data_IF_015774365454
#
_entry.id   IF_015774365454
#
_cell.length_a   1.000
_cell.length_b   1.000
_cell.length_c   1.000
_cell.angle_alpha   90.00
_cell.angle_beta   90.00
_cell.angle_gamma   90.00
#
_symmetry.space_group_name_H-M   'P 1'
#
loop_
_entity.id
_entity.type
_entity.pdbx_description
1 polymer ?
#
# COMPACT_ATOMS: atom_id res chain seq x y z
N UNK A 1 -21.30 -23.42 22.17
CA UNK A 1 -20.03 -23.11 21.65
C UNK A 1 -19.80 -21.27 21.27
N UNK A 2 -18.72 -20.83 22.33
CA UNK A 2 -18.80 -19.41 22.47
C UNK A 2 -18.15 -19.25 21.25
N UNK A 3 -18.50 -18.58 20.26
CA UNK A 3 -18.18 -17.99 18.89
C UNK A 3 -16.87 -17.21 19.50
N UNK A 4 -15.59 -17.21 19.06
CA UNK A 4 -14.57 -16.50 19.10
C UNK A 4 -15.03 -14.93 17.88
N UNK A 5 -14.47 -13.74 18.82
CA UNK A 5 -14.44 -12.90 17.92
C UNK A 5 -13.66 -13.18 16.53
N UNK A 6 -13.68 -12.54 15.42
CA UNK A 6 -12.92 -12.25 14.78
C UNK A 6 -12.37 -11.04 14.57
N UNK A 7 -10.49 -11.56 15.15
CA UNK A 7 -9.72 -10.30 15.18
C UNK A 7 -9.88 -9.72 14.18
N UNK A 8 -10.22 -8.59 13.98
CA UNK A 8 -10.34 -7.79 13.07
C UNK A 8 -8.74 -7.72 12.60
N UNK A 9 -8.49 -8.21 11.20
CA UNK A 9 -7.48 -8.08 10.36
C UNK A 9 -6.39 -6.96 10.25
N UNK A 10 -5.41 -7.06 11.22
CA UNK A 10 -4.40 -5.82 11.27
C UNK A 10 -4.29 -4.99 10.38
N UNK A 11 -4.54 -3.90 9.80
CA UNK A 11 -4.14 -2.69 8.71
C UNK A 11 -2.94 -2.86 8.00
N UNK A 12 -2.13 -3.04 7.15
CA UNK A 12 -1.06 -2.65 6.63
C UNK A 12 -1.63 -1.51 6.62
N UNK A 13 -1.93 -0.40 6.14
CA UNK A 13 -2.09 0.98 5.54
C UNK A 13 -3.34 1.59 6.38
N UNK A 14 -2.47 2.94 7.31
CA UNK A 14 -3.47 3.54 7.93
C UNK A 14 -3.49 5.06 7.08
N UNK A 15 -4.66 5.32 6.99
CA UNK A 15 -5.48 6.58 6.29
C UNK A 15 -5.73 7.21 7.44
N UNK A 16 -5.43 8.36 7.28
CA UNK A 16 -5.72 9.83 8.36
C UNK A 16 -5.90 11.00 7.33
N UNK A 17 -7.21 12.01 7.72
CA UNK A 17 -7.53 13.07 6.59
C UNK A 17 -7.41 14.25 7.90
N UNK A 18 -6.22 15.22 7.08
CA UNK A 18 -6.71 16.68 7.75
C UNK A 18 -7.06 17.11 7.70
N UNK A 19 -7.54 18.29 8.11
CA UNK A 19 -8.23 19.72 8.49
C UNK A 19 -7.63 20.61 6.84
N UNK A 20 -6.73 20.54 6.49
CA UNK A 20 -6.14 21.15 5.45
C UNK A 20 -6.64 20.39 4.37
N UNK A 21 -7.31 19.16 4.25
CA UNK A 21 -7.68 17.81 3.58
C UNK A 21 -6.63 16.98 2.59
N UNK A 22 -5.61 16.76 3.11
CA UNK A 22 -4.78 16.15 2.74
C UNK A 22 -4.94 14.98 3.35
N UNK A 23 -5.09 13.74 2.35
CA UNK A 23 -4.89 12.14 2.83
C UNK A 23 -3.23 12.03 3.13
N UNK A 24 -3.36 11.08 4.28
CA UNK A 24 -2.14 10.48 4.35
C UNK A 24 -2.23 9.16 4.68
N UNK A 25 -1.24 8.16 3.69
CA UNK A 25 -1.26 6.97 4.01
C UNK A 25 -0.22 6.18 4.48
N UNK A 26 -0.41 5.99 5.38
CA UNK A 26 0.75 5.45 6.30
C UNK A 26 0.96 4.01 6.52
N UNK A 27 2.07 3.53 5.45
CA UNK A 27 2.00 1.75 5.40
C UNK A 27 3.01 1.63 7.23
N UNK A 28 2.18 0.41 7.62
CA UNK A 28 3.11 0.16 9.30
C UNK A 28 2.15 -1.11 9.14
N UNK A 29 3.20 -2.04 8.42
CA UNK A 29 2.66 -3.82 8.79
C UNK A 29 2.86 -4.25 9.82
N UNK A 30 1.92 -4.55 10.24
CA UNK A 30 2.31 -5.03 12.10
C UNK A 30 2.80 -6.41 11.84
N UNK A 31 3.83 -6.32 12.99
CA UNK A 31 4.84 -7.45 13.59
C UNK A 31 5.83 -7.51 12.74
N UNK A 32 6.20 -6.62 11.88
CA UNK A 32 6.88 -6.36 10.93
C UNK A 32 8.30 -5.47 11.12
N UNK A 33 9.19 -5.82 10.63
CA UNK A 33 10.06 -4.81 10.75
C UNK A 33 10.42 -3.72 9.54
N UNK A 34 9.45 -4.26 8.64
CA UNK A 34 9.39 -3.47 7.56
C UNK A 34 7.94 -3.70 6.33
N UNK A 35 7.42 -3.04 5.60
CA UNK A 35 6.49 -2.79 4.61
C UNK A 35 6.88 -3.49 3.12
N UNK A 36 6.14 -4.13 2.65
CA UNK A 36 6.32 -5.38 1.82
C UNK A 36 4.50 -5.19 0.97
N UNK A 37 4.90 -5.35 -0.11
CA UNK A 37 3.59 -5.47 -1.23
C UNK A 37 3.54 -6.80 -1.66
N UNK A 38 2.67 -7.57 -0.72
CA UNK A 38 1.83 -9.05 -0.88
C UNK A 38 0.11 -8.65 -1.50
N UNK A 39 -0.61 -9.75 -1.28
CA UNK A 39 -1.90 -9.71 -1.98
C UNK A 39 -2.67 -8.49 -0.70
N UNK A 40 -2.82 -8.81 0.18
CA UNK A 40 -3.03 -7.92 1.64
C UNK A 40 -2.81 -6.53 1.05
N UNK A 41 -1.57 -6.37 1.24
CA UNK A 41 -1.14 -4.67 0.98
C UNK A 41 -1.61 -4.26 0.10
N UNK A 42 -1.32 -4.88 -1.06
CA UNK A 42 -1.60 -4.48 -2.08
C UNK A 42 -3.41 -4.23 -2.31
N UNK A 43 -3.96 -5.09 -1.88
CA UNK A 43 -5.78 -4.96 -1.74
C UNK A 43 -6.36 -3.80 -0.88
N UNK A 44 -5.34 -3.53 0.54
CA UNK A 44 -5.71 -2.41 0.96
C UNK A 44 -5.36 -0.97 0.63
N UNK A 45 -4.08 -1.25 -0.18
CA UNK A 45 -3.69 0.10 -1.47
C UNK A 45 -4.95 -0.07 -1.69
N UNK A 46 -5.48 -0.32 -2.83
CA UNK A 46 -6.57 -0.38 -4.04
C UNK A 46 -7.66 0.34 -3.27
N UNK A 47 -8.11 -0.35 -2.00
CA UNK A 47 -9.41 0.59 -1.14
C UNK A 47 -9.27 1.76 -0.86
N UNK A 48 -8.13 2.04 -0.85
CA UNK A 48 -7.71 3.42 -0.43
C UNK A 48 -8.12 4.18 -1.70
N UNK A 49 -7.16 3.52 -2.64
CA UNK A 49 -7.57 4.51 -3.85
C UNK A 49 -8.63 4.75 -4.58
N UNK A 50 -9.42 3.76 -4.26
CA UNK A 50 -10.82 3.74 -4.65
C UNK A 50 -11.88 4.74 -3.80
N UNK A 51 -11.04 4.89 -2.24
CA UNK A 51 -11.70 5.79 -1.52
C UNK A 51 -11.52 7.38 -2.16
N UNK A 52 -10.35 7.94 -2.06
CA UNK A 52 -9.27 9.10 -2.36
C UNK A 52 -10.25 9.15 -3.92
N UNK A 53 -10.04 8.64 -4.99
CA UNK A 53 -10.63 8.70 -6.58
C UNK A 53 -12.22 9.80 -6.21
N UNK A 54 -12.83 8.73 -5.23
CA UNK A 54 -14.43 9.45 -4.91
C UNK A 54 -14.78 10.20 -4.14
N UNK A 55 -13.47 10.70 -3.17
CA UNK A 55 -13.76 12.01 -2.26
C UNK A 55 -13.16 13.01 -2.85
N UNK A 56 -14.26 13.74 -3.50
CA UNK A 56 -13.63 15.22 -4.14
C UNK A 56 -13.50 16.41 -2.97
N UNK A 57 -13.78 16.27 -2.15
CA UNK A 57 -13.01 17.09 -1.27
C UNK A 57 -11.24 17.23 -0.83
N UNK A 58 -11.19 16.19 -1.45
CA UNK A 58 -9.13 15.99 -0.92
C UNK A 58 -8.56 16.80 -1.61
N UNK A 59 -7.43 18.03 -1.44
CA UNK A 59 -6.67 18.28 -1.75
C UNK A 59 -4.90 17.81 -2.31
N UNK A 60 -4.78 16.62 -2.04
CA UNK A 60 -3.70 15.79 -1.94
C UNK A 60 -3.64 14.34 -1.22
N UNK A 61 -2.56 13.52 -1.89
CA UNK A 61 -2.07 12.38 -1.36
C UNK A 61 -0.57 12.44 -0.89
N UNK A 62 0.07 12.10 0.53
CA UNK A 62 0.98 11.31 1.38
C UNK A 62 1.01 10.17 1.28
N UNK A 63 2.12 9.90 1.28
CA UNK A 63 2.51 7.87 1.43
C UNK A 63 3.30 8.38 1.94
N UNK A 64 3.56 7.58 3.07
CA UNK A 64 5.16 7.25 4.32
C UNK A 64 4.46 6.30 4.75
N UNK A 65 6.38 5.62 5.59
CA UNK A 65 6.28 4.27 6.24
C UNK A 65 6.19 4.82 8.06
N UNK A 66 5.81 4.20 8.54
CA UNK A 66 5.87 4.20 10.41
C UNK A 66 7.25 3.51 10.64
N UNK A 67 7.69 2.73 9.54
CA UNK A 67 8.62 1.99 9.59
C UNK A 67 9.75 2.54 10.66
N UNK A 68 11.22 2.09 11.32
CA UNK A 68 11.85 3.18 11.85
C UNK A 68 13.17 3.67 10.79
N UNK A 69 13.51 2.57 10.04
CA UNK A 69 14.84 2.99 9.10
C UNK A 69 14.67 2.18 7.63
N UNK A 70 13.08 2.11 6.46
CA UNK A 70 12.51 1.55 5.54
C UNK A 70 11.30 2.38 5.25
N UNK A 71 11.26 2.70 3.93
CA UNK A 71 10.05 3.11 3.56
C UNK A 71 9.00 1.99 3.13
N UNK A 72 9.71 1.08 1.87
CA UNK A 72 8.83 0.12 1.59
C UNK A 72 10.28 -0.65 1.13
N UNK A 73 9.93 -2.36 1.50
CA UNK A 73 11.06 -2.69 0.78
C UNK A 73 11.02 -3.48 -0.45
N UNK A 74 9.77 -3.26 -1.08
CA UNK A 74 9.53 -4.18 -2.06
C UNK A 74 8.66 -5.10 -2.19
N UNK A 75 8.30 -6.22 -3.23
CA UNK A 75 7.70 -7.20 -3.03
C UNK A 75 7.80 -8.18 -2.02
N UNK A 76 6.70 -8.66 -1.69
CA UNK A 76 7.12 -9.89 -0.82
C UNK A 76 7.73 -11.40 -1.62
N UNK A 77 9.18 -11.72 -1.03
CA UNK A 77 9.89 -12.57 -1.72
C UNK A 77 8.97 -13.76 -1.49
N UNK A 78 8.18 -14.45 -0.39
CA UNK A 78 7.44 -15.75 -0.15
C UNK A 78 6.33 -15.51 -1.50
N UNK A 79 5.77 -14.39 -1.76
CA UNK A 79 4.65 -14.64 -2.43
C UNK A 79 4.93 -14.80 -3.80
N UNK A 80 5.85 -14.04 -3.63
CA UNK A 80 6.27 -14.28 -5.38
C UNK A 80 7.00 -15.53 -5.76
N UNK A 81 7.45 -16.14 -4.87
CA UNK A 81 7.67 -17.53 -4.64
C UNK A 81 6.46 -18.81 -4.52
N UNK A 82 5.66 -18.06 -4.11
CA UNK A 82 4.12 -19.36 -4.31
C UNK A 82 3.26 -19.03 -5.22
N UNK A 83 3.51 -17.70 -5.77
CA UNK A 83 3.29 -17.57 -7.68
C UNK A 83 3.32 -17.87 -8.57
N UNK A 84 4.98 -18.11 -8.45
CA UNK A 84 5.68 -18.33 -9.16
C UNK A 84 5.37 -19.77 -9.41
N UNK A 85 5.10 -20.85 -8.12
CA UNK A 85 4.91 -22.11 -8.33
C UNK A 85 2.96 -22.49 -8.69
N UNK A 86 2.60 -21.64 -7.97
CA UNK A 86 0.86 -22.26 -8.79
C UNK A 86 0.60 -21.76 -10.66
N UNK A 87 2.00 -20.66 -11.03
CA UNK A 87 1.57 -20.15 -12.39
C UNK A 87 1.19 -18.70 -12.32
N UNK A 88 0.70 -18.39 -11.16
CA UNK A 88 -0.32 -16.95 -11.22
C UNK A 88 0.82 -15.85 -11.35
N UNK A 89 1.99 -16.27 -11.11
CA UNK A 89 3.21 -14.68 -11.42
C UNK A 89 2.68 -13.40 -12.17
N UNK A 90 2.28 -13.83 -13.03
CA UNK A 90 1.53 -12.70 -14.14
C UNK A 90 0.47 -11.87 -14.16
N UNK A 91 -0.86 -12.64 -13.24
CA UNK A 91 -1.60 -12.46 -12.86
C UNK A 91 -1.30 -11.24 -11.58
N UNK A 92 -0.70 -11.57 -10.53
CA UNK A 92 -0.26 -10.83 -9.44
C UNK A 92 0.60 -9.80 -9.52
N UNK A 93 1.64 -9.65 -11.19
CA UNK A 93 2.23 -9.00 -11.55
C UNK A 93 1.44 -7.79 -12.06
N UNK A 94 1.22 -8.42 -12.99
CA UNK A 94 -1.02 -7.06 -13.34
C UNK A 94 -1.43 -6.56 -12.52
N UNK A 95 -2.07 -7.30 -11.37
CA UNK A 95 -2.60 -6.80 -10.20
C UNK A 95 -1.51 -5.85 -9.38
N UNK A 96 -0.47 -5.98 -9.26
CA UNK A 96 0.27 -4.72 -8.81
C UNK A 96 0.41 -3.32 -9.76
N UNK A 97 0.42 -3.64 -11.04
CA UNK A 97 1.05 -2.66 -12.26
C UNK A 97 -0.45 -1.71 -11.88
N UNK A 98 -1.66 -2.21 -11.99
CA UNK A 98 -2.85 -2.02 -11.94
C UNK A 98 -3.08 -0.72 -10.91
N UNK A 99 -2.54 -1.01 -9.54
CA UNK A 99 -2.68 -0.40 -8.39
C UNK A 99 -2.20 0.94 -8.89
N UNK A 100 -0.64 0.59 -8.67
CA UNK A 100 0.09 1.77 -9.07
C UNK A 100 -0.05 2.64 -10.47
N UNK A 101 -0.69 2.20 -11.03
CA UNK A 101 -1.31 2.72 -12.21
C UNK A 101 -2.42 3.72 -11.84
N UNK A 102 -3.60 3.08 -11.14
CA UNK A 102 -4.41 3.73 -10.39
C UNK A 102 -3.81 4.99 -9.85
N UNK A 103 -2.58 4.82 -8.77
CA UNK A 103 -2.35 5.79 -8.19
C UNK A 103 -1.86 6.96 -9.12
N UNK A 104 -1.13 6.47 -9.97
CA UNK A 104 -0.61 7.69 -10.95
C UNK A 104 -1.68 8.62 -11.82
N UNK A 105 -2.88 8.10 -11.87
CA UNK A 105 -3.84 8.52 -12.42
C UNK A 105 -4.64 9.40 -11.75
N UNK A 106 -4.44 9.66 -10.36
CA UNK A 106 -5.17 10.51 -9.38
C UNK A 106 -4.82 11.38 -9.58
N UNK A 107 -6.28 12.73 -9.54
CA UNK A 107 -6.48 13.74 -10.09
C UNK A 107 -5.98 14.92 -9.39
N UNK A 108 -5.59 14.66 -7.92
CA UNK A 108 -4.81 15.33 -7.13
C UNK A 108 -3.23 15.08 -6.51
N UNK A 109 -2.71 16.08 -6.40
CA UNK A 109 -1.09 16.28 -6.05
C UNK A 109 -0.73 14.62 -5.16
N UNK A 110 0.26 14.36 -5.60
CA UNK A 110 0.53 13.05 -4.87
C UNK A 110 2.24 12.96 -3.75
N UNK A 111 2.17 12.71 -2.93
CA UNK A 111 3.71 12.87 -2.57
C UNK A 111 4.36 11.79 -1.53
N UNK A 112 5.12 11.15 -2.09
CA UNK A 112 5.97 10.60 -1.94
C UNK A 112 6.95 10.46 -0.14
N UNK A 113 6.74 10.86 0.94
CA UNK A 113 7.53 11.51 2.02
C UNK A 113 8.28 10.22 2.58
N UNK A 114 9.74 9.92 1.45
CA UNK A 114 10.52 8.77 1.72
C UNK A 114 11.62 8.94 2.53
N UNK A 115 11.57 7.79 3.05
CA UNK A 115 12.93 8.00 4.61
C UNK A 115 13.23 6.44 4.27
N UNK A 116 14.78 6.48 4.61
CA UNK A 116 15.37 4.95 4.85
C UNK A 116 15.30 4.51 3.29
N UNK A 117 14.95 2.90 3.46
CA UNK A 117 15.61 2.15 2.34
C UNK A 117 13.57 2.51 1.80
N UNK A 118 14.23 1.93 0.24
CA UNK A 118 12.98 2.07 -0.54
C UNK A 118 13.56 1.47 -1.54
N UNK A 119 13.14 0.12 -2.02
CA UNK A 119 13.18 -0.51 -3.34
C UNK A 119 12.84 -1.73 -4.03
N UNK A 120 13.00 -1.55 -5.35
CA UNK A 120 11.86 -2.71 -6.04
C UNK A 120 10.45 -2.20 -5.98
N UNK A 121 9.48 -2.69 -5.89
CA UNK A 121 7.90 -2.61 -5.58
C UNK A 121 7.72 -1.47 -5.00
N UNK A 122 8.96 -1.01 -3.80
CA UNK A 122 8.67 0.07 -2.99
C UNK A 122 9.07 1.33 -3.34
N UNK A 123 10.12 1.33 -5.03
CA UNK A 123 10.32 2.74 -5.29
C UNK A 123 9.34 2.87 -6.87
N UNK A 124 8.98 1.87 -7.07
CA UNK A 124 7.77 1.39 -8.22
C UNK A 124 6.79 2.61 -7.69
N UNK A 125 6.21 2.11 -6.29
CA UNK A 125 4.66 3.10 -5.87
C UNK A 125 5.66 4.47 -5.83
N UNK A 126 6.47 5.03 -5.61
CA UNK A 126 7.06 6.22 -5.72
C UNK A 126 6.84 6.88 -6.62
N UNK A 127 7.51 6.20 -8.29
CA UNK A 127 7.38 7.04 -9.51
C UNK A 127 5.96 6.65 -10.29
N UNK A 128 4.68 6.14 -9.13
CA UNK A 128 3.29 6.01 -9.56
C UNK A 128 3.09 7.65 -9.38
#
# INVERSE_FOLDING_TARGET
>A
MNSMPAVAAASMIRRQIGDDHICVLTFDRPESGANIFDGATLAELSQHLDFIENDGSLGGLIITSAKKSIFIAGADLKTLLQQAQSGDMRAFIAKGQRIFNQLAALKIPTIAAIHGACAGGGYEVTLA
#
